data_IF_858681796920
#
_entry.id   IF_858681796920
#
_cell.length_a   1.000
_cell.length_b   1.000
_cell.length_c   1.000
_cell.angle_alpha   90.00
_cell.angle_beta   90.00
_cell.angle_gamma   90.00
#
_symmetry.space_group_name_H-M   'P 1'
#
loop_
_entity.id
_entity.type
_entity.pdbx_description
1 polymer ?
#
# COMPACT_ATOMS: atom_id res chain seq x y z
N UNK A 1 8.98 -14.20 9.40
CA UNK A 1 8.60 -13.37 10.75
C UNK A 1 8.95 -12.13 9.53
N UNK A 2 10.12 -11.62 8.92
CA UNK A 2 10.15 -10.86 8.36
C UNK A 2 9.60 -10.27 7.28
N UNK A 3 9.08 -11.52 6.57
CA UNK A 3 7.82 -10.99 4.98
C UNK A 3 6.65 -10.09 5.73
N UNK A 4 6.08 -10.89 7.04
CA UNK A 4 4.75 -10.27 7.87
C UNK A 4 4.86 -8.95 8.28
N UNK A 5 6.20 -8.09 8.58
CA UNK A 5 6.16 -6.70 9.11
C UNK A 5 6.51 -6.29 7.87
N UNK A 6 7.09 -6.78 6.77
CA UNK A 6 7.67 -5.56 5.28
C UNK A 6 5.84 -5.68 4.62
N UNK A 7 5.23 -6.50 4.61
CA UNK A 7 3.72 -6.73 4.52
C UNK A 7 2.74 -5.53 5.09
N UNK A 8 3.44 -5.53 6.58
CA UNK A 8 2.10 -4.67 7.37
C UNK A 8 3.03 -3.38 7.03
N UNK A 9 3.80 -3.20 7.01
CA UNK A 9 4.51 -1.76 7.13
C UNK A 9 4.23 -1.04 5.53
N UNK A 10 4.06 -1.63 4.61
CA UNK A 10 3.82 -1.04 3.44
C UNK A 10 2.30 -1.22 3.28
N UNK A 11 1.83 -2.03 3.59
CA UNK A 11 0.54 -1.99 4.05
C UNK A 11 -0.56 -0.40 4.18
N UNK A 12 0.47 -0.22 5.99
CA UNK A 12 0.14 0.57 6.71
C UNK A 12 1.04 2.36 5.49
N UNK A 13 2.10 2.05 4.92
CA UNK A 13 2.61 3.55 4.34
C UNK A 13 1.64 3.75 3.18
N UNK A 14 0.86 2.58 2.57
CA UNK A 14 0.02 3.10 1.32
C UNK A 14 -1.32 3.37 1.66
N UNK A 15 -1.71 2.83 2.72
CA UNK A 15 -2.86 3.00 3.19
C UNK A 15 -2.94 4.73 3.74
N UNK A 16 -2.24 4.90 4.71
CA UNK A 16 -2.19 6.69 5.10
C UNK A 16 -1.43 7.15 3.70
N UNK A 17 -0.72 7.16 3.04
CA UNK A 17 -0.58 7.91 1.94
C UNK A 17 -1.37 8.09 0.79
N UNK A 18 -2.67 6.95 0.76
CA UNK A 18 -4.07 6.81 0.16
C UNK A 18 -5.00 8.18 0.10
N UNK A 19 -4.98 7.72 1.66
CA UNK A 19 -5.67 8.56 2.84
C UNK A 19 -5.64 10.02 2.75
N UNK A 20 -4.26 9.72 3.05
CA UNK A 20 -3.90 11.69 3.17
C UNK A 20 -3.94 12.40 1.65
N UNK A 21 -3.18 11.89 0.85
CA UNK A 21 -3.55 12.65 -0.76
C UNK A 21 -4.88 12.66 -1.12
N UNK A 22 -6.29 11.32 -0.91
CA UNK A 22 -7.35 12.22 -0.94
C UNK A 22 -8.25 13.10 -0.63
N UNK A 23 -7.95 13.07 0.81
CA UNK A 23 -8.96 14.03 1.45
C UNK A 23 -7.67 15.41 1.49
N UNK A 24 -6.68 15.25 1.08
CA UNK A 24 -6.26 17.11 0.73
C UNK A 24 -6.63 17.40 -1.01
N UNK A 25 -7.07 16.16 -1.48
CA UNK A 25 -7.79 16.56 -3.01
C UNK A 25 -9.16 16.83 -3.32
N UNK A 26 -9.60 16.40 -2.23
CA UNK A 26 -10.82 15.73 -2.30
C UNK A 26 -11.74 17.00 -1.24
N UNK A 27 -10.75 17.06 -0.12
CA UNK A 27 -11.58 17.48 1.05
C UNK A 27 -12.39 16.20 1.69
N UNK A 28 -12.73 15.29 1.26
CA UNK A 28 -13.74 14.09 1.77
C UNK A 28 -12.87 13.25 2.30
N UNK A 29 -13.20 12.67 3.24
CA UNK A 29 -12.29 11.30 4.01
C UNK A 29 -12.95 10.12 3.78
N UNK A 30 -12.58 9.46 2.89
CA UNK A 30 -13.28 7.93 2.67
C UNK A 30 -12.65 6.87 2.83
N UNK A 31 -12.10 6.65 3.89
CA UNK A 31 -11.26 6.06 4.37
C UNK A 31 -11.16 4.63 4.64
N UNK A 32 -12.61 4.27 4.54
CA UNK A 32 -13.18 2.91 4.67
C UNK A 32 -13.20 2.07 2.91
N UNK A 33 -12.89 3.26 1.39
CA UNK A 33 -12.74 2.70 -0.04
C UNK A 33 -11.25 2.36 0.05
N UNK A 34 -10.23 2.86 0.84
CA UNK A 34 -8.81 2.50 0.30
C UNK A 34 -8.35 1.41 1.06
N UNK A 35 -8.78 0.66 1.83
CA UNK A 35 -8.21 -0.93 2.34
C UNK A 35 -7.89 -1.78 1.43
N UNK A 36 -8.79 -1.90 0.45
CA UNK A 36 -8.45 -2.66 -1.02
C UNK A 36 -7.45 -2.30 -1.66
N UNK A 37 -7.13 -0.81 -2.00
CA UNK A 37 -5.93 -0.48 -2.63
C UNK A 37 -4.44 -0.39 -1.68
N UNK A 38 -4.50 -0.62 -0.61
CA UNK A 38 -3.44 -0.42 0.87
C UNK A 38 -3.20 -2.39 0.80
N UNK A 39 -4.23 -2.80 0.64
CA UNK A 39 -4.00 -4.73 0.58
C UNK A 39 -3.22 -5.32 -0.96
N UNK A 40 -3.80 -4.51 -1.52
CA UNK A 40 -3.14 -4.49 -2.94
C UNK A 40 -2.14 -4.03 -3.53
N UNK A 41 -1.73 -3.13 -2.87
CA UNK A 41 -0.39 -2.90 -3.11
C UNK A 41 1.17 -3.68 -2.20
N UNK A 42 0.26 -3.58 -1.17
CA UNK A 42 0.91 -5.02 0.02
C UNK A 42 1.78 -5.91 -0.72
N UNK A 43 0.10 -6.60 -1.43
CA UNK A 43 0.31 -7.97 -2.23
C UNK A 43 1.36 -7.80 -3.56
N UNK A 44 1.12 -6.67 -4.44
CA UNK A 44 1.83 -6.29 -5.38
C UNK A 44 3.15 -6.44 -4.95
N UNK A 45 3.63 -5.71 -4.01
CA UNK A 45 5.35 -5.52 -3.85
C UNK A 45 6.01 -6.91 -2.74
N UNK A 46 4.84 -7.80 -2.20
CA UNK A 46 5.08 -8.88 -1.73
C UNK A 46 5.48 -10.12 -2.74
N UNK A 47 5.30 -9.82 -3.96
CA UNK A 47 4.79 -10.45 -5.08
C UNK A 47 6.13 -10.25 -5.88
N UNK A 48 6.64 -9.09 -6.29
CA UNK A 48 7.51 -8.35 -6.92
C UNK A 48 9.01 -8.72 -6.17
N UNK A 49 9.09 -8.46 -5.18
CA UNK A 49 9.80 -9.29 -4.02
C UNK A 49 10.52 -10.39 -4.07
N UNK A 50 9.47 -11.76 -4.33
CA UNK A 50 9.46 -13.02 -4.29
C UNK A 50 9.90 -13.20 -6.12
N UNK A 51 9.65 -12.56 -6.83
CA UNK A 51 9.60 -12.88 -8.51
C UNK A 51 10.77 -12.29 -8.82
N UNK A 52 11.68 -12.08 -8.16
CA UNK A 52 12.80 -11.15 -8.42
C UNK A 52 12.63 -10.17 -9.73
N UNK A 53 11.72 -10.16 -9.62
CA UNK A 53 11.48 -8.59 -10.98
C UNK A 53 11.77 -7.39 -10.07
N UNK A 54 12.42 -7.06 -10.81
CA UNK A 54 13.84 -5.54 -10.44
C UNK A 54 12.91 -4.68 -10.85
N UNK A 55 12.06 -4.39 -10.11
CA UNK A 55 11.41 -3.09 -10.51
C UNK A 55 12.12 -1.34 -10.78
N UNK A 56 12.81 -1.62 -11.69
CA UNK A 56 13.64 -0.56 -12.75
C UNK A 56 12.40 0.79 -12.85
N UNK A 57 12.75 1.37 -11.91
CA UNK A 57 11.93 2.78 -12.16
C UNK A 57 13.24 3.80 -12.87
#
# INVERSE_FOLDING_TARGET
MKFITAFVLWATISYVSIVILDTFLTGESRWLAYIPSAVGSSIGISIAQKSNIRLSF
#
